data_IF_098613674415
#
_entry.id   IF_098613674415
#
_cell.length_a   1.000
_cell.length_b   1.000
_cell.length_c   1.000
_cell.angle_alpha   90.00
_cell.angle_beta   90.00
_cell.angle_gamma   90.00
#
_symmetry.space_group_name_H-M   'P 1'
#
loop_
_entity.id
_entity.type
_entity.pdbx_description
1 polymer ?
#
# COMPACT_ATOMS: atom_id res chain seq x y z
N UNK A 1 10.59 -12.53 5.35
CA UNK A 1 9.72 -11.92 4.55
C UNK A 1 10.00 -12.40 3.52
N UNK A 2 9.14 -13.22 1.98
CA UNK A 2 9.23 -13.18 0.73
C UNK A 2 9.01 -11.98 -0.12
N UNK A 3 9.61 -11.34 -1.13
CA UNK A 3 8.95 -9.96 -1.23
C UNK A 3 8.55 -10.36 -2.82
N UNK A 4 7.65 -10.10 -3.69
CA UNK A 4 7.94 -10.40 -5.14
C UNK A 4 7.93 -8.80 -5.57
N UNK A 5 9.17 -8.70 -6.48
CA UNK A 5 9.39 -7.44 -7.16
C UNK A 5 8.22 -7.27 -8.36
N UNK A 6 7.98 -5.97 -9.11
CA UNK A 6 7.84 -5.65 -10.31
C UNK A 6 7.97 -6.15 -11.60
N UNK A 7 8.96 -6.17 -11.56
CA UNK A 7 9.78 -7.37 -12.47
C UNK A 7 9.57 -8.76 -12.54
N UNK A 8 8.57 -10.05 -11.08
CA UNK A 8 8.48 -10.77 -10.75
C UNK A 8 9.47 -11.78 -10.32
N UNK A 9 10.27 -11.33 -9.57
CA UNK A 9 11.33 -11.78 -9.07
C UNK A 9 10.85 -11.80 -7.70
N UNK A 10 11.32 -13.11 -7.01
CA UNK A 10 11.27 -13.15 -5.37
C UNK A 10 12.18 -12.47 -4.75
N UNK A 11 12.56 -11.97 -3.58
CA UNK A 11 13.65 -11.26 -2.99
C UNK A 11 13.24 -11.86 -1.84
N UNK A 12 14.21 -12.19 -0.74
CA UNK A 12 14.56 -12.07 0.69
C UNK A 12 14.34 -10.83 0.98
N UNK A 13 13.65 -10.53 1.90
CA UNK A 13 13.77 -8.84 3.08
C UNK A 13 13.57 -9.31 4.21
N UNK A 14 14.01 -8.29 4.93
CA UNK A 14 14.07 -8.27 6.57
C UNK A 14 13.26 -7.91 7.52
N UNK A 15 12.63 -7.89 8.26
CA UNK A 15 11.50 -6.92 9.16
C UNK A 15 12.14 -6.28 9.73
N UNK A 16 12.37 -4.51 9.63
CA UNK A 16 13.19 -3.32 9.61
C UNK A 16 12.32 -2.52 10.90
N UNK A 17 10.97 -2.61 10.73
CA UNK A 17 10.23 -2.31 12.01
C UNK A 17 8.35 -2.35 11.75
N UNK A 18 8.00 -3.06 12.89
CA UNK A 18 6.12 -3.23 12.91
C UNK A 18 5.67 -2.15 13.74
N UNK A 19 4.49 -1.82 13.63
CA UNK A 19 3.69 -1.02 14.42
C UNK A 19 2.44 -1.82 14.28
N UNK A 20 2.25 -2.47 15.43
CA UNK A 20 0.82 -3.17 15.44
C UNK A 20 -0.38 -2.62 16.01
N UNK A 21 -0.27 -1.10 16.20
CA UNK A 21 -1.25 0.02 16.62
C UNK A 21 -1.84 0.37 15.06
N UNK A 22 -0.79 0.61 13.83
CA UNK A 22 -1.56 0.75 12.76
C UNK A 22 -1.07 -0.38 11.64
N UNK A 23 -1.43 -1.67 12.09
CA UNK A 23 -1.13 -3.07 11.20
C UNK A 23 -0.46 -2.54 9.94
N UNK A 24 1.14 -1.74 10.36
CA UNK A 24 2.15 -1.49 9.52
C UNK A 24 3.94 -2.31 10.24
N UNK A 25 4.01 -2.86 9.03
CA UNK A 25 5.26 -3.17 8.68
C UNK A 25 6.15 -2.74 7.74
N UNK A 26 7.78 -2.66 8.12
CA UNK A 26 8.52 -2.12 7.17
C UNK A 26 9.53 -3.10 6.61
N UNK A 27 9.42 -2.99 5.65
CA UNK A 27 10.22 -4.59 5.23
C UNK A 27 11.30 -4.37 4.48
N UNK A 28 13.19 -3.89 4.54
CA UNK A 28 14.00 -4.16 4.12
C UNK A 28 14.21 -4.96 2.72
N UNK A 29 14.39 -4.89 1.35
CA UNK A 29 15.14 -5.67 0.98
C UNK A 29 16.63 -5.29 0.12
N UNK A 30 17.29 -6.45 -0.21
CA UNK A 30 18.77 -5.76 -0.89
C UNK A 30 18.53 -4.76 -2.36
N UNK A 31 19.37 -3.82 -2.40
CA UNK A 31 18.95 -2.79 -3.31
C UNK A 31 19.03 -3.32 -4.55
N UNK A 32 18.16 -3.03 -5.27
CA UNK A 32 17.67 -4.30 -6.67
C UNK A 32 17.42 -2.94 -7.83
N UNK A 33 18.13 -2.65 -8.84
CA UNK A 33 17.79 -1.76 -9.60
C UNK A 33 16.23 -2.07 -10.38
N UNK A 34 15.92 -1.27 -11.33
CA UNK A 34 14.77 -1.13 -12.20
C UNK A 34 13.88 -1.64 -11.36
N UNK A 35 13.12 -0.43 -10.69
CA UNK A 35 11.96 -0.29 -10.49
C UNK A 35 12.04 1.03 -10.02
N UNK A 36 10.29 1.88 -10.21
CA UNK A 36 10.42 3.17 -9.77
C UNK A 36 9.57 3.51 -7.95
N UNK A 37 10.14 3.78 -7.54
CA UNK A 37 10.09 4.16 -5.98
C UNK A 37 8.04 4.77 -6.19
N UNK A 38 7.44 4.37 -5.13
CA UNK A 38 6.41 5.50 -5.01
C UNK A 38 6.54 6.66 -4.77
N UNK A 39 6.03 8.10 -4.86
CA UNK A 39 6.19 8.85 -4.47
C UNK A 39 4.81 9.36 -3.41
N UNK A 40 5.73 9.30 -2.36
CA UNK A 40 4.43 9.92 -1.55
C UNK A 40 4.80 11.57 -1.38
N UNK A 41 3.41 11.82 -1.70
CA UNK A 41 3.24 13.31 -1.09
C UNK A 41 3.50 13.75 0.39
N UNK A 42 4.61 14.92 0.92
CA UNK A 42 4.89 14.99 1.49
C UNK A 42 4.14 16.48 2.43
N UNK A 43 2.98 16.74 2.08
CA UNK A 43 1.92 17.64 2.64
C UNK A 43 1.50 16.95 3.69
N UNK A 44 1.69 17.19 4.55
CA UNK A 44 0.89 17.05 5.88
C UNK A 44 -0.79 16.90 5.85
N UNK A 45 -1.14 15.88 6.44
CA UNK A 45 -2.87 16.20 6.70
C UNK A 45 -3.12 15.78 4.49
N UNK A 46 -3.08 14.99 4.08
CA UNK A 46 -4.00 14.40 2.80
C UNK A 46 -5.14 14.48 3.35
N UNK A 47 -5.63 15.77 3.52
CA UNK A 47 -7.33 15.73 3.64
C UNK A 47 -7.78 15.52 2.08
N UNK A 48 -8.35 14.45 1.54
CA UNK A 48 -8.71 14.08 0.51
C UNK A 48 -10.58 14.57 0.67
N UNK A 49 -10.78 15.44 -0.24
CA UNK A 49 -12.10 15.83 -0.39
C UNK A 49 -12.66 14.62 -0.58
N UNK A 50 -14.23 14.43 0.28
CA UNK A 50 -14.93 13.83 0.05
C UNK A 50 -15.43 13.73 -1.58
N UNK A 51 -15.75 12.48 -2.03
CA UNK A 51 -15.70 11.97 -3.23
C UNK A 51 -14.43 12.13 -4.24
N UNK A 52 -13.35 11.92 -3.56
CA UNK A 52 -12.31 12.38 -4.23
C UNK A 52 -12.04 10.98 -5.02
N UNK A 53 -11.75 10.47 -6.61
CA UNK A 53 -11.37 9.70 -6.76
C UNK A 53 -9.96 8.82 -6.57
N UNK A 54 -10.25 7.74 -6.18
CA UNK A 54 -8.80 7.19 -5.65
C UNK A 54 -8.68 5.40 -6.80
N UNK A 55 -7.61 4.98 -6.57
CA UNK A 55 -7.16 3.35 -7.38
C UNK A 55 -6.44 3.14 -5.89
N UNK A 56 -7.03 2.12 -5.97
CA UNK A 56 -6.34 0.36 -5.12
C UNK A 56 -5.62 -0.05 -5.57
N UNK A 57 -4.29 -0.38 -5.55
CA UNK A 57 -2.99 -1.09 -6.20
C UNK A 57 -2.82 -2.08 -5.17
N UNK A 58 -2.76 -3.48 -5.55
CA UNK A 58 -2.36 -4.46 -4.99
C UNK A 58 -1.48 -5.47 -6.19
N UNK A 59 -1.04 -6.38 -5.19
CA UNK A 59 -0.18 -7.50 -5.95
C UNK A 59 -0.18 -8.98 -5.42
N UNK A 60 -0.75 -9.78 -6.37
CA UNK A 60 -1.06 -10.49 -6.24
C UNK A 60 0.30 -11.42 -5.56
N UNK A 61 0.46 -12.20 -4.74
CA UNK A 61 1.93 -12.57 -4.55
C UNK A 61 2.16 -13.97 -5.40
N UNK A 62 1.29 -14.70 -5.25
CA UNK A 62 1.10 -16.14 -6.00
C UNK A 62 1.67 -15.70 -7.62
N UNK A 63 0.50 -15.47 -8.46
CA UNK A 63 0.63 -15.03 -9.56
C UNK A 63 1.55 -13.56 -10.32
N UNK A 64 2.17 -12.71 -9.56
CA UNK A 64 2.64 -11.58 -9.89
C UNK A 64 1.68 -10.67 -10.27
N UNK A 65 0.33 -10.91 -10.54
CA UNK A 65 -0.61 -10.42 -11.40
C UNK A 65 -0.68 -9.01 -10.36
N UNK A 66 -0.50 -7.74 -10.97
CA UNK A 66 -0.78 -6.27 -10.55
C UNK A 66 -2.68 -6.08 -11.11
N UNK A 67 -3.18 -5.90 -9.60
CA UNK A 67 -4.74 -5.51 -9.96
C UNK A 67 -5.20 -4.40 -9.32
N UNK A 68 -5.61 -3.57 -9.80
CA UNK A 68 -6.14 -1.97 -9.41
C UNK A 68 -7.98 -1.99 -9.69
N UNK A 69 -8.60 -1.12 -8.15
CA UNK A 69 -9.59 -1.39 -8.25
C UNK A 69 -9.96 0.55 -8.80
N UNK A 70 -11.16 1.20 -9.03
CA UNK A 70 -11.59 2.54 -8.91
C UNK A 70 -12.31 2.79 -7.47
N UNK A 71 -12.22 4.05 -7.29
CA UNK A 71 -13.00 4.20 -5.56
C UNK A 71 -13.45 5.79 -5.74
N UNK A 72 -14.30 6.15 -4.75
CA UNK A 72 -14.09 7.24 -4.31
C UNK A 72 -14.01 7.42 -3.01
N UNK A 73 -13.40 8.61 -2.04
CA UNK A 73 -13.37 8.92 -0.77
C UNK A 73 -14.85 9.06 -0.13
N UNK A 74 -15.04 8.47 0.76
CA UNK A 74 -16.31 7.91 1.66
C UNK A 74 -16.55 8.46 2.67
N UNK A 75 -15.23 8.40 3.40
CA UNK A 75 -14.99 9.04 4.75
C UNK A 75 -14.30 10.27 4.84
N UNK A 76 -14.51 11.44 5.69
CA UNK A 76 -13.59 12.52 6.39
C UNK A 76 -12.92 11.82 6.95
N UNK A 77 -11.59 12.44 7.34
CA UNK A 77 -10.47 12.39 8.74
C UNK A 77 -11.18 12.66 9.64
N UNK A 78 -11.89 12.09 10.24
CA UNK A 78 -12.67 12.36 11.89
C UNK A 78 -11.28 12.37 12.56
N UNK A 79 -11.37 13.77 13.63
CA UNK A 79 -10.47 14.25 14.53
C UNK A 79 -9.86 13.07 15.81
N UNK A 80 -10.22 11.97 15.29
CA UNK A 80 -9.95 10.48 16.50
C UNK A 80 -9.16 9.25 15.91
N UNK A 81 -9.02 9.37 14.54
CA UNK A 81 -8.57 8.19 13.70
C UNK A 81 -7.81 8.94 12.66
N UNK A 82 -6.59 9.46 12.77
CA UNK A 82 -5.59 9.90 11.51
C UNK A 82 -4.90 8.53 11.27
N UNK A 83 -5.35 7.33 11.53
CA UNK A 83 -4.37 6.20 11.24
C UNK A 83 -4.29 5.10 10.62
N UNK A 84 -5.71 4.81 10.07
CA UNK A 84 -5.89 4.05 8.26
C UNK A 84 -7.22 4.60 7.92
N UNK A 85 -7.29 5.18 6.80
CA UNK A 85 -8.42 4.44 5.73
C UNK A 85 -8.31 2.91 5.21
N UNK A 86 -8.93 2.03 6.13
CA UNK A 86 -9.17 0.96 6.09
C UNK A 86 -10.80 0.72 4.95
N UNK A 87 -9.60 0.38 3.51
CA UNK A 87 -10.83 -0.07 2.62
C UNK A 87 -10.92 -1.75 2.43
N UNK A 88 -11.65 -2.13 2.40
CA UNK A 88 -11.64 -3.78 2.18
C UNK A 88 -12.42 -3.65 0.84
N UNK A 89 -11.30 -4.55 0.20
CA UNK A 89 -11.59 -5.34 -1.19
C UNK A 89 -11.46 -7.09 -0.96
N UNK A 90 -12.41 -7.50 -1.61
CA UNK A 90 -12.32 -9.01 -1.64
C UNK A 90 -11.41 -9.56 -3.27
N UNK A 91 -9.78 -9.89 -3.07
CA UNK A 91 -9.53 -10.68 -3.93
C UNK A 91 -10.08 -11.69 -4.34
N UNK A 92 -10.58 -12.02 -5.19
CA UNK A 92 -11.11 -13.51 -6.08
C UNK A 92 -9.84 -13.87 -6.48
N UNK A 93 -9.77 -14.96 -6.32
CA UNK A 93 -8.32 -15.83 -7.37
C UNK A 93 -8.43 -16.55 -8.12
#
# INVERSE_FOLDING_TARGET
>A
IKVRLPSNQVVIGWLHHCDFKYDLAVVNIKRVGGFQEARLSSSYVMQFESNSKLVAVGRCFDSGMLKSTNGIVIGSASDGLCELMLSTYEMNT
#
